data_IF_480730377672
#
_entry.id   IF_480730377672
#
_cell.length_a   1.000
_cell.length_b   1.000
_cell.length_c   1.000
_cell.angle_alpha   90.00
_cell.angle_beta   90.00
_cell.angle_gamma   90.00
#
_symmetry.space_group_name_H-M   'P 1'
#
loop_
_entity.id
_entity.type
_entity.pdbx_description
1 polymer ?
#
# COMPACT_ATOMS: atom_id res chain seq x y z
N UNK A 1 -35.22 -64.71 -4.80
CA UNK A 1 -33.99 -63.51 -5.05
C UNK A 1 -34.12 -61.93 -5.33
N UNK A 2 -34.40 -61.82 -6.74
CA UNK A 2 -34.41 -61.09 -7.59
C UNK A 2 -35.38 -59.85 -7.15
N UNK A 3 -36.87 -60.48 -6.28
CA UNK A 3 -38.01 -60.03 -6.08
C UNK A 3 -37.46 -59.10 -4.31
N UNK A 4 -36.39 -59.54 -3.95
CA UNK A 4 -35.76 -59.12 -2.71
C UNK A 4 -34.96 -57.95 -2.98
N UNK A 5 -34.13 -58.30 -3.86
CA UNK A 5 -33.28 -57.32 -4.33
C UNK A 5 -33.63 -55.89 -4.54
N UNK A 6 -34.76 -56.32 -5.91
CA UNK A 6 -35.52 -54.99 -6.28
C UNK A 6 -36.16 -54.36 -5.30
N UNK A 7 -36.62 -55.01 -3.71
CA UNK A 7 -37.75 -54.16 -2.34
C UNK A 7 -36.41 -53.84 -1.87
N UNK A 8 -34.99 -54.26 -1.56
CA UNK A 8 -34.11 -54.03 -1.54
C UNK A 8 -33.57 -52.50 -1.94
N UNK A 9 -33.06 -52.28 -3.12
CA UNK A 9 -33.18 -51.95 -4.25
C UNK A 9 -34.19 -50.29 -4.23
N UNK A 10 -35.22 -50.64 -4.08
CA UNK A 10 -36.78 -49.63 -3.95
C UNK A 10 -36.61 -48.66 -2.86
N UNK A 11 -36.10 -49.58 -1.26
CA UNK A 11 -35.82 -48.87 -0.01
C UNK A 11 -34.48 -48.86 0.08
N UNK A 12 -33.41 -48.53 -0.69
CA UNK A 12 -32.25 -47.77 -0.75
C UNK A 12 -32.32 -46.44 -1.44
N UNK A 13 -33.19 -46.52 -2.36
CA UNK A 13 -33.27 -45.13 -3.26
C UNK A 13 -34.03 -44.25 -2.46
N UNK A 14 -34.52 -44.39 -1.33
CA UNK A 14 -34.91 -43.61 -0.15
C UNK A 14 -34.07 -43.21 0.96
N UNK A 15 -32.91 -43.41 0.72
CA UNK A 15 -31.90 -42.99 1.94
C UNK A 15 -31.08 -42.50 0.73
N UNK A 16 -30.65 -40.83 1.72
CA UNK A 16 -29.46 -40.48 0.98
C UNK A 16 -28.37 -40.73 0.71
N UNK A 17 -27.23 -40.41 -0.20
CA UNK A 17 -26.17 -41.20 -0.84
C UNK A 17 -25.15 -41.08 0.40
N UNK A 18 -25.15 -40.22 1.42
CA UNK A 18 -24.35 -40.32 2.30
C UNK A 18 -24.66 -41.25 3.12
N UNK A 19 -25.80 -41.83 3.85
CA UNK A 19 -25.77 -42.80 4.57
C UNK A 19 -25.95 -43.99 4.20
N UNK A 20 -26.31 -44.22 2.70
CA UNK A 20 -26.21 -45.33 2.24
C UNK A 20 -24.32 -45.64 2.36
N UNK A 21 -23.55 -44.25 2.06
CA UNK A 21 -21.77 -44.76 2.11
C UNK A 21 -21.66 -45.12 3.47
N UNK A 22 -22.06 -44.48 4.27
CA UNK A 22 -21.97 -44.89 6.13
C UNK A 22 -22.09 -46.17 6.33
N UNK A 23 -23.58 -46.46 6.01
CA UNK A 23 -24.23 -48.34 6.06
C UNK A 23 -23.34 -49.36 5.34
N UNK A 24 -22.83 -48.75 3.90
CA UNK A 24 -21.47 -49.90 3.34
C UNK A 24 -20.35 -49.57 4.00
N UNK A 25 -20.09 -48.61 4.40
CA UNK A 25 -18.46 -48.70 4.80
C UNK A 25 -18.45 -49.36 6.22
N UNK A 26 -19.14 -49.30 7.06
CA UNK A 26 -19.64 -50.07 8.26
C UNK A 26 -19.69 -51.04 8.14
N UNK A 27 -20.51 -52.05 7.09
CA UNK A 27 -20.78 -53.00 6.30
C UNK A 27 -19.25 -53.83 6.12
N UNK A 28 -18.78 -52.68 5.11
CA UNK A 28 -17.58 -54.03 4.88
C UNK A 28 -16.31 -53.56 5.45
N UNK A 29 -16.01 -52.50 6.43
CA UNK A 29 -15.66 -53.08 7.81
C UNK A 29 -15.58 -53.85 8.43
N UNK A 30 -16.96 -54.76 9.07
CA UNK A 30 -17.07 -55.92 9.67
C UNK A 30 -17.04 -56.97 8.75
N UNK A 31 -17.00 -56.91 7.68
CA UNK A 31 -16.72 -58.03 6.57
C UNK A 31 -15.48 -57.80 6.31
N UNK A 32 -14.47 -57.52 6.24
CA UNK A 32 -13.20 -57.30 6.15
C UNK A 32 -12.46 -57.72 7.30
N UNK A 33 -13.13 -57.48 8.79
CA UNK A 33 -12.70 -57.69 9.92
C UNK A 33 -12.74 -59.42 10.52
N UNK A 34 -14.15 -59.62 9.46
CA UNK A 34 -14.78 -61.24 9.04
C UNK A 34 -13.40 -62.04 8.43
N UNK A 35 -13.09 -61.81 7.73
CA UNK A 35 -11.64 -62.10 6.50
C UNK A 35 -10.71 -62.08 7.12
N UNK A 36 -10.37 -61.59 8.07
CA UNK A 36 -8.78 -61.55 8.87
C UNK A 36 -7.91 -60.44 8.95
N UNK A 37 -8.17 -59.61 8.21
CA UNK A 37 -7.95 -58.09 7.88
C UNK A 37 -7.99 -57.17 9.27
N UNK A 38 -7.08 -56.81 9.68
CA UNK A 38 -6.41 -56.09 10.51
C UNK A 38 -6.74 -54.05 10.41
N UNK A 39 -7.95 -54.00 10.33
CA UNK A 39 -8.99 -52.54 9.52
C UNK A 39 -8.31 -51.27 10.75
N UNK A 40 -7.54 -51.39 11.76
CA UNK A 40 -7.45 -50.81 12.67
C UNK A 40 -5.68 -50.11 12.14
N UNK A 41 -4.92 -51.43 11.39
CA UNK A 41 -3.73 -51.03 10.77
C UNK A 41 -3.58 -50.27 9.99
N UNK A 42 -5.09 -50.90 8.69
CA UNK A 42 -5.15 -49.98 7.60
C UNK A 42 -5.55 -48.79 7.75
N UNK A 43 -6.53 -48.34 8.34
CA UNK A 43 -6.88 -47.08 8.99
C UNK A 43 -5.74 -46.21 9.57
N UNK A 44 -4.99 -46.93 10.26
CA UNK A 44 -3.59 -45.98 10.69
C UNK A 44 -2.75 -45.45 9.80
N UNK A 45 -2.11 -46.85 9.04
CA UNK A 45 -1.53 -46.61 7.71
C UNK A 45 -2.42 -45.29 6.47
N UNK A 46 -3.58 -45.49 6.52
CA UNK A 46 -4.32 -44.35 5.94
C UNK A 46 -4.02 -43.04 6.11
N UNK A 47 -4.04 -43.17 7.24
CA UNK A 47 -4.48 -41.70 8.25
C UNK A 47 -2.96 -41.16 8.44
N UNK A 48 -1.90 -41.68 8.43
CA UNK A 48 -0.48 -41.41 8.26
C UNK A 48 0.29 -41.00 6.95
N UNK A 49 -0.52 -41.70 5.95
CA UNK A 49 -0.26 -41.32 4.47
C UNK A 49 -0.91 -40.40 4.00
N UNK A 50 -1.93 -40.14 4.47
CA UNK A 50 -2.65 -38.82 4.30
C UNK A 50 -1.74 -37.71 4.99
N UNK A 51 -1.68 -37.60 6.14
CA UNK A 51 -1.01 -36.59 6.84
C UNK A 51 0.43 -36.15 6.58
N UNK A 52 1.05 -37.30 6.14
CA UNK A 52 2.51 -36.94 5.41
C UNK A 52 2.25 -36.10 3.84
N UNK A 53 1.18 -36.73 3.43
CA UNK A 53 0.83 -36.42 2.45
C UNK A 53 0.54 -34.47 2.42
N UNK A 54 -0.49 -34.59 3.22
CA UNK A 54 -1.18 -33.02 3.81
C UNK A 54 0.52 -32.14 4.39
N UNK A 55 1.66 -32.52 4.98
CA UNK A 55 2.41 -31.84 5.33
C UNK A 55 3.51 -31.72 4.58
N UNK A 56 3.42 -32.79 3.50
CA UNK A 56 4.39 -32.59 2.15
C UNK A 56 4.25 -31.61 1.32
N UNK A 57 2.78 -31.42 1.12
CA UNK A 57 2.06 -30.02 0.69
C UNK A 57 2.05 -28.52 1.07
N UNK A 58 1.91 -28.80 2.75
CA UNK A 58 2.09 -27.40 3.16
C UNK A 58 3.56 -27.28 3.17
N UNK A 59 4.99 -28.27 3.26
CA UNK A 59 6.21 -27.80 3.04
C UNK A 59 6.58 -27.28 1.85
N UNK A 60 5.97 -27.44 0.54
CA UNK A 60 5.77 -27.20 -0.45
C UNK A 60 5.46 -25.82 -0.55
N UNK A 61 4.29 -25.47 0.15
CA UNK A 61 3.31 -24.44 0.11
C UNK A 61 4.75 -22.76 1.19
N UNK A 62 5.11 -23.47 2.40
CA UNK A 62 6.10 -23.04 2.75
C UNK A 62 7.27 -22.28 1.68
N UNK A 63 7.83 -23.69 1.26
CA UNK A 63 8.95 -23.11 0.27
C UNK A 63 8.53 -22.08 -0.54
N UNK A 64 7.50 -22.30 -1.48
CA UNK A 64 6.90 -21.21 -2.37
C UNK A 64 6.58 -19.46 -1.91
N UNK A 65 6.29 -19.46 -0.53
CA UNK A 65 5.90 -18.35 0.03
C UNK A 65 7.46 -17.83 0.68
N UNK A 66 8.29 -18.75 0.78
CA UNK A 66 9.78 -17.82 1.15
C UNK A 66 10.28 -17.44 0.11
N UNK A 67 9.80 -18.25 -1.40
CA UNK A 67 10.66 -17.03 -2.78
C UNK A 67 9.51 -16.54 -2.99
N UNK A 68 8.59 -16.60 -2.53
CA UNK A 68 7.96 -15.25 -3.08
C UNK A 68 8.23 -13.78 -2.39
N UNK A 69 8.11 -14.15 -0.87
CA UNK A 69 8.68 -13.40 -0.03
C UNK A 69 9.84 -12.65 -0.39
N UNK A 70 11.08 -13.37 -0.75
CA UNK A 70 12.60 -13.09 -1.48
C UNK A 70 12.43 -12.81 -2.46
N UNK A 71 11.87 -13.11 -3.71
CA UNK A 71 11.40 -12.44 -4.92
C UNK A 71 10.97 -11.15 -4.64
N UNK A 72 9.80 -10.93 -4.15
CA UNK A 72 9.19 -9.58 -3.94
C UNK A 72 10.05 -8.41 -3.27
N UNK A 73 10.93 -8.85 -2.07
CA UNK A 73 12.18 -8.15 -1.43
C UNK A 73 12.95 -7.54 -2.54
N UNK A 74 13.48 -8.74 -3.20
CA UNK A 74 14.60 -8.48 -4.18
C UNK A 74 13.93 -7.01 -4.94
N UNK A 75 12.67 -7.41 -5.99
CA UNK A 75 12.28 -6.80 -6.49
C UNK A 75 11.93 -5.17 -6.27
N UNK A 76 11.27 -4.99 -5.08
CA UNK A 76 11.26 -3.75 -4.26
C UNK A 76 12.85 -3.27 -3.77
N UNK A 77 13.47 -3.49 -3.56
CA UNK A 77 15.00 -2.64 -2.90
C UNK A 77 15.31 -2.87 -4.54
N UNK A 78 15.36 -3.55 -5.39
CA UNK A 78 16.25 -3.02 -6.82
C UNK A 78 15.20 -1.85 -7.36
N UNK A 79 14.05 -1.44 -7.16
CA UNK A 79 12.89 -0.43 -7.79
C UNK A 79 13.85 0.47 -6.93
N UNK A 80 13.22 0.40 -5.72
CA UNK A 80 13.70 1.59 -4.93
C UNK A 80 15.48 2.27 -4.88
N UNK A 81 16.16 1.09 -5.10
CA UNK A 81 17.55 1.62 -5.91
C UNK A 81 17.64 2.50 -7.30
N UNK A 82 16.77 1.47 -8.13
CA UNK A 82 16.37 2.32 -9.61
C UNK A 82 16.57 3.54 -9.28
N UNK A 83 14.89 3.93 -8.71
CA UNK A 83 14.67 5.46 -8.45
C UNK A 83 15.27 5.81 -7.70
N UNK A 84 16.11 5.89 -6.80
CA UNK A 84 16.80 7.02 -5.81
C UNK A 84 18.03 7.13 -6.79
N UNK A 85 18.91 6.52 -7.61
CA UNK A 85 19.71 6.71 -8.77
C UNK A 85 19.63 7.66 -10.07
N UNK A 86 18.20 7.40 -10.37
CA UNK A 86 17.49 7.94 -11.31
C UNK A 86 17.47 10.04 -10.73
N UNK A 87 16.73 9.61 -9.33
CA UNK A 87 15.96 10.87 -8.83
C UNK A 87 17.55 11.69 -8.90
N UNK A 88 18.82 10.99 -7.92
CA UNK A 88 20.01 11.55 -7.42
C UNK A 88 20.70 12.40 -9.10
N UNK A 89 20.84 11.56 -9.96
CA UNK A 89 21.75 11.91 -11.28
C UNK A 89 20.47 12.98 -11.78
N UNK A 90 19.43 13.06 -11.57
CA UNK A 90 18.55 14.01 -12.40
C UNK A 90 18.84 15.27 -11.42
N UNK A 91 18.64 15.07 -10.54
CA UNK A 91 18.68 16.64 -9.28
C UNK A 91 20.64 17.07 -9.25
N UNK A 92 21.38 16.14 -9.48
CA UNK A 92 23.09 16.71 -9.82
C UNK A 92 22.56 17.42 -11.17
N UNK A 93 21.93 17.00 -11.85
CA UNK A 93 22.23 17.60 -13.56
C UNK A 93 20.78 19.30 -13.51
N UNK A 94 20.50 19.14 -12.23
CA UNK A 94 19.28 20.43 -12.18
C UNK A 94 20.52 21.97 -12.35
N UNK A 95 19.61 22.68 -12.88
CA UNK A 95 20.35 24.00 -12.73
C UNK A 95 19.40 24.89 -11.59
N UNK A 96 19.68 26.25 -10.78
CA UNK A 96 19.33 26.89 -9.86
C UNK A 96 17.71 27.15 -9.91
N UNK A 97 17.51 27.10 -11.29
CA UNK A 97 15.75 27.09 -11.68
C UNK A 97 15.02 25.78 -11.27
N UNK A 98 15.69 24.97 -11.49
CA UNK A 98 15.00 23.44 -10.80
C UNK A 98 14.86 23.50 -9.26
N UNK A 99 16.55 23.75 -8.49
CA UNK A 99 16.32 23.95 -7.46
C UNK A 99 15.22 24.80 -6.46
N UNK A 100 14.82 25.57 -7.36
CA UNK A 100 13.92 27.06 -6.97
C UNK A 100 12.69 26.59 -7.23
N UNK A 101 12.31 25.48 -7.92
CA UNK A 101 10.94 24.89 -7.83
C UNK A 101 10.52 24.05 -7.59
N UNK A 102 11.42 23.12 -7.04
CA UNK A 102 11.73 22.35 -5.83
C UNK A 102 12.15 22.85 -4.81
N UNK A 103 11.62 22.87 -3.72
CA UNK A 103 12.27 23.26 -2.04
C UNK A 103 13.58 21.91 -2.03
N UNK A 104 14.80 22.10 -1.38
CA UNK A 104 15.86 21.27 -0.91
C UNK A 104 14.84 20.23 -0.03
N UNK A 105 14.07 20.91 1.06
CA UNK A 105 13.65 19.93 2.08
C UNK A 105 12.80 19.06 0.69
N UNK A 106 11.95 19.17 0.10
CA UNK A 106 10.99 18.60 -1.03
C UNK A 106 11.82 17.27 -1.70
N UNK A 107 13.02 17.56 -2.08
CA UNK A 107 14.25 17.06 -2.86
C UNK A 107 14.65 16.15 -1.78
N UNK A 108 14.60 16.23 -1.05
CA UNK A 108 14.85 15.21 0.23
C UNK A 108 13.89 13.55 0.45
N UNK A 109 12.93 14.91 0.71
CA UNK A 109 11.25 13.62 0.96
C UNK A 109 11.44 12.40 -0.31
N UNK A 110 11.17 13.66 -1.46
CA UNK A 110 11.20 12.34 -2.80
C UNK A 110 12.00 11.48 -2.28
N UNK A 111 13.23 11.87 -2.13
CA UNK A 111 14.84 10.94 -2.38
C UNK A 111 14.31 10.02 -1.53
N UNK A 112 14.17 10.04 -0.82
CA UNK A 112 13.78 9.25 0.17
C UNK A 112 12.40 8.96 0.77
N UNK A 113 11.38 9.55 1.63
CA UNK A 113 10.19 8.60 1.86
C UNK A 113 10.07 7.91 0.72
N UNK A 114 9.08 9.47 -0.23
CA UNK A 114 8.56 8.92 -1.25
C UNK A 114 9.01 7.28 -2.19
N UNK A 115 10.26 7.46 -2.41
CA UNK A 115 10.73 5.69 -2.88
C UNK A 115 10.51 5.07 -1.99
N UNK A 116 10.76 4.95 -0.64
CA UNK A 116 10.52 4.03 0.02
C UNK A 116 9.04 3.21 0.45
N UNK A 117 7.49 4.72 0.31
CA UNK A 117 6.21 4.18 0.46
C UNK A 117 6.48 3.40 -1.05
N UNK A 118 6.49 3.89 -2.70
CA UNK A 118 6.83 2.87 -3.59
C UNK A 118 7.48 1.63 -3.51
N UNK A 119 8.08 1.47 -3.14
CA UNK A 119 9.28 -0.07 -2.28
C UNK A 119 8.37 -0.89 -2.01
N UNK A 120 7.53 -0.69 -0.85
CA UNK A 120 6.63 -0.53 0.16
C UNK A 120 5.51 -1.49 -0.38
N UNK A 121 4.94 -0.43 -1.38
CA UNK A 121 3.81 -0.94 -2.01
C UNK A 121 3.79 -1.79 -3.45
N UNK A 122 5.20 -2.08 -3.92
CA UNK A 122 5.59 -2.97 -4.45
C UNK A 122 6.06 -4.39 -4.52
N UNK A 123 6.55 -4.15 -3.02
CA UNK A 123 6.71 -5.42 -1.97
C UNK A 123 5.19 -6.17 -1.41
N UNK A 124 4.37 -5.24 -1.09
CA UNK A 124 2.98 -5.55 -0.55
C UNK A 124 1.80 -6.20 -2.10
N UNK A 125 2.22 -5.42 -3.48
CA UNK A 125 1.22 -5.97 -4.38
C UNK A 125 2.06 -7.01 -5.09
N UNK A 126 3.49 -7.43 -4.92
CA UNK A 126 3.93 -8.83 -5.00
C UNK A 126 3.45 -9.94 -4.30
N UNK A 127 3.55 -9.56 -3.44
CA UNK A 127 2.94 -10.63 -1.98
C UNK A 127 1.39 -10.91 -1.96
N UNK A 128 0.70 -9.56 -2.06
CA UNK A 128 -0.85 -9.60 -1.70
C UNK A 128 -1.62 -9.47 -2.92
N UNK A 129 -1.91 -8.52 -3.35
CA UNK A 129 -2.61 -8.76 -5.16
C UNK A 129 -2.95 -10.25 -5.66
N UNK A 130 -1.55 -10.37 -6.07
CA UNK A 130 -1.49 -12.36 -6.98
C UNK A 130 -2.38 -13.33 -6.02
N UNK A 131 -1.29 -13.13 -4.85
CA UNK A 131 -2.33 -14.34 -3.65
C UNK A 131 -3.72 -13.97 -3.05
N UNK A 132 -4.32 -12.99 -2.81
CA UNK A 132 -5.40 -12.97 -2.66
C UNK A 132 -6.61 -13.17 -3.53
N UNK A 133 -6.59 -12.69 -5.05
CA UNK A 133 -7.84 -13.38 -5.65
C UNK A 133 -7.82 -14.70 -6.03
N UNK A 134 -6.79 -15.55 -5.83
CA UNK A 134 -5.93 -16.77 -6.21
C UNK A 134 -7.10 -17.76 -5.44
N UNK A 135 -6.82 -17.11 -3.79
CA UNK A 135 -7.15 -17.96 -3.01
C UNK A 135 -8.64 -17.62 -2.61
N UNK A 136 -9.24 -16.23 -3.05
CA UNK A 136 -10.66 -15.93 -3.13
C UNK A 136 -11.77 -16.85 -4.01
N UNK A 137 -10.90 -17.07 -5.40
CA UNK A 137 -11.43 -18.00 -6.23
C UNK A 137 -10.98 -19.52 -5.94
N UNK A 138 -10.15 -19.85 -5.23
CA UNK A 138 -9.93 -20.99 -5.06
C UNK A 138 -10.53 -22.01 -4.30
N UNK A 139 -10.79 -20.45 -3.11
CA UNK A 139 -11.92 -21.13 -2.12
C UNK A 139 -13.14 -21.00 -2.91
N UNK A 140 -13.88 -20.26 -3.36
CA UNK A 140 -14.92 -20.10 -3.86
C UNK A 140 -15.39 -21.41 -4.93
N UNK A 141 -14.63 -21.73 -5.58
CA UNK A 141 -14.34 -22.67 -6.78
C UNK A 141 -14.89 -24.08 -5.44
N UNK A 142 -13.66 -24.75 -4.50
CA UNK A 142 -14.22 -25.36 -3.56
C UNK A 142 -15.43 -25.49 -2.62
N UNK A 143 -15.56 -24.53 -2.48
CA UNK A 143 -17.19 -24.52 -1.80
C UNK A 143 -18.49 -24.89 -2.53
N UNK A 144 -18.54 -24.70 -3.94
CA UNK A 144 -19.27 -25.27 -5.30
C UNK A 144 -19.06 -26.24 -5.16
N UNK A 145 -18.08 -26.84 -5.29
CA UNK A 145 -17.78 -28.27 -5.53
C UNK A 145 -18.09 -28.95 -3.99
N UNK A 146 -18.27 -28.47 -3.11
CA UNK A 146 -18.18 -29.20 -1.32
C UNK A 146 -20.10 -29.42 -1.17
N UNK A 147 -20.62 -27.95 -1.63
CA UNK A 147 -21.84 -28.19 -1.13
C UNK A 147 -22.55 -26.84 -1.91
N UNK A 148 -23.64 -27.09 -3.31
CA UNK A 148 -24.23 -26.09 -3.53
C UNK A 148 -24.84 -25.34 -2.79
N UNK A 149 -26.01 -25.90 -1.61
CA UNK A 149 -27.00 -25.54 -0.68
C UNK A 149 -26.74 -24.81 0.04
N UNK A 150 -25.16 -24.59 0.60
CA UNK A 150 -24.49 -23.86 1.39
C UNK A 150 -24.01 -22.61 0.78
N UNK A 151 -23.47 -22.59 -0.31
CA UNK A 151 -22.81 -21.66 -0.91
C UNK A 151 -23.57 -19.82 -0.93
N UNK A 152 -24.75 -20.04 -0.31
CA UNK A 152 -25.37 -18.48 -0.19
C UNK A 152 -24.74 -17.76 0.99
N UNK A 153 -24.50 -18.68 1.59
CA UNK A 153 -23.75 -18.34 3.58
C UNK A 153 -22.53 -17.56 3.01
N UNK A 154 -21.31 -18.17 2.17
CA UNK A 154 -20.35 -17.18 1.76
C UNK A 154 -20.78 -15.59 1.28
N UNK A 155 -21.52 -15.69 0.24
CA UNK A 155 -22.29 -14.88 -0.81
C UNK A 155 -22.94 -13.61 0.53
N UNK A 156 -23.65 -13.90 1.69
CA UNK A 156 -24.07 -13.99 2.72
C UNK A 156 -22.56 -12.67 3.58
N UNK A 157 -21.46 -13.71 3.83
CA UNK A 157 -20.39 -12.98 4.80
C UNK A 157 -19.34 -12.15 3.56
N UNK A 158 -19.45 -12.30 2.78
CA UNK A 158 -18.34 -11.50 1.45
C UNK A 158 -19.76 -10.24 1.69
N UNK A 159 -20.66 -10.21 1.37
CA UNK A 159 -21.88 -9.01 1.41
C UNK A 159 -21.47 -8.04 2.52
N UNK A 160 -21.86 -9.05 4.05
CA UNK A 160 -21.89 -8.39 5.19
C UNK A 160 -20.13 -7.68 5.31
N UNK A 161 -18.86 -8.02 5.03
CA UNK A 161 -17.89 -7.66 4.89
C UNK A 161 -17.65 -6.29 3.80
N UNK A 162 -18.24 -6.61 2.74
CA UNK A 162 -17.90 -5.84 1.89
C UNK A 162 -18.88 -4.62 2.55
N UNK A 163 -19.90 -4.62 2.99
CA UNK A 163 -21.05 -3.42 3.75
C UNK A 163 -20.32 -2.65 4.80
N UNK A 164 -19.23 -3.52 5.87
CA UNK A 164 -18.50 -2.99 6.53
C UNK A 164 -17.38 -1.92 6.40
N UNK A 165 -16.92 -3.01 5.16
CA UNK A 165 -16.09 -1.90 4.62
C UNK A 165 -16.11 -0.91 3.85
N UNK A 166 -17.58 -0.91 3.25
CA UNK A 166 -17.74 0.51 2.24
C UNK A 166 -18.46 1.56 3.54
N UNK A 167 -19.11 1.33 4.46
CA UNK A 167 -19.46 1.99 5.87
C UNK A 167 -18.09 2.75 6.05
N UNK A 168 -17.10 2.34 6.52
CA UNK A 168 -15.99 2.67 6.70
C UNK A 168 -15.78 3.68 6.10
N UNK A 169 -15.50 3.10 4.29
CA UNK A 169 -14.71 4.02 3.49
C UNK A 169 -15.76 5.23 3.35
N UNK A 170 -17.05 5.40 3.44
CA UNK A 170 -17.44 6.65 3.08
C UNK A 170 -17.81 7.31 4.32
N UNK A 171 -17.70 6.92 5.65
CA UNK A 171 -17.76 7.85 6.98
C UNK A 171 -16.12 8.31 7.20
N UNK A 172 -15.58 7.26 7.36
CA UNK A 172 -13.94 7.50 8.26
C UNK A 172 -13.17 8.27 7.15
N UNK A 173 -12.98 7.90 5.82
CA UNK A 173 -12.48 8.67 4.82
C UNK A 173 -12.32 9.43 5.06
N UNK A 174 -13.23 10.82 4.61
CA UNK A 174 -14.01 12.25 4.38
C UNK A 174 -13.39 12.67 5.82
N UNK A 175 -13.48 12.10 7.28
CA UNK A 175 -13.24 12.26 8.26
C UNK A 175 -11.41 12.79 8.69
N UNK A 176 -10.79 11.48 7.64
CA UNK A 176 -8.92 11.81 7.51
C UNK A 176 -8.80 13.32 6.87
N UNK A 177 -9.36 13.62 6.10
CA UNK A 177 -8.83 14.82 5.38
C UNK A 177 -9.31 16.10 6.14
N UNK A 178 -10.64 16.03 7.10
CA UNK A 178 -10.93 16.50 8.07
C UNK A 178 -9.74 16.64 9.43
N UNK A 179 -9.15 15.79 9.57
CA UNK A 179 -7.89 15.62 11.01
C UNK A 179 -6.96 16.34 9.92
N UNK A 180 -6.48 16.05 9.06
CA UNK A 180 -5.15 17.11 8.04
C UNK A 180 -5.37 18.52 7.87
N UNK A 181 -6.58 18.81 7.39
CA UNK A 181 -6.70 20.44 7.67
C UNK A 181 -6.99 20.77 9.15
N UNK A 182 -7.16 20.19 10.17
CA UNK A 182 -7.15 20.07 11.44
C UNK A 182 -6.00 20.59 11.89
N UNK A 183 -4.76 19.64 11.90
CA UNK A 183 -3.95 19.38 11.98
C UNK A 183 -2.82 20.46 11.77
N UNK A 184 -2.95 21.05 10.29
CA UNK A 184 -2.51 22.13 9.43
C UNK A 184 -3.26 23.60 10.62
N UNK A 185 -4.18 23.35 10.95
CA UNK A 185 -4.59 24.69 11.64
C UNK A 185 -3.84 24.97 12.50
N UNK A 186 -3.86 23.86 13.42
CA UNK A 186 -3.34 23.67 14.57
C UNK A 186 -1.61 24.06 14.81
N UNK A 187 -1.40 23.39 13.81
CA UNK A 187 0.00 23.84 13.44
C UNK A 187 0.48 25.94 13.23
N UNK A 188 -0.70 26.06 12.26
CA UNK A 188 -0.15 27.34 11.97
C UNK A 188 -0.52 28.00 13.00
N UNK A 189 -1.78 27.74 14.32
CA UNK A 189 -1.49 28.49 15.53
C UNK A 189 -0.42 28.40 16.40
N UNK A 190 -0.25 27.28 16.46
CA UNK A 190 1.42 26.89 17.30
C UNK A 190 2.18 27.57 16.76
N UNK A 191 2.45 28.34 15.32
CA UNK A 191 3.56 28.44 14.66
C UNK A 191 3.11 30.44 14.70
N UNK A 192 2.22 31.16 14.80
CA UNK A 192 1.67 32.28 15.30
C UNK A 192 2.07 32.71 16.45
N UNK A 193 2.13 31.71 17.56
CA UNK A 193 2.00 31.63 19.18
C UNK A 193 3.73 32.24 19.58
N UNK A 194 4.32 30.93 18.70
CA UNK A 194 5.12 30.87 18.64
C UNK A 194 6.64 32.52 18.10
N UNK A 195 6.06 32.84 16.95
CA UNK A 195 6.87 33.83 16.27
C UNK A 195 6.45 34.86 16.92
N UNK A 196 4.89 35.10 17.12
CA UNK A 196 4.30 36.39 18.05
C UNK A 196 4.41 36.25 19.48
N UNK A 197 5.40 35.46 20.13
CA UNK A 197 5.44 35.14 21.87
C UNK A 197 6.03 36.33 22.35
N UNK A 198 7.07 37.08 21.90
CA UNK A 198 7.32 38.56 22.45
C UNK A 198 6.43 39.94 22.70
N UNK A 199 5.34 39.57 21.56
CA UNK A 199 4.15 40.57 21.96
C UNK A 199 2.85 39.68 22.28
N UNK A 200 3.03 38.70 22.67
CA UNK A 200 1.96 38.09 23.52
C UNK A 200 2.36 38.26 24.90
N UNK A 201 3.80 38.51 25.31
CA UNK A 201 3.96 38.92 26.74
C UNK A 201 3.55 40.01 27.02
N UNK A 202 4.31 41.12 26.14
CA UNK A 202 4.22 42.50 26.22
C UNK A 202 2.77 43.30 26.13
N UNK A 203 1.92 42.56 26.12
CA UNK A 203 0.51 43.05 25.82
C UNK A 203 -0.86 41.89 27.12
N UNK A 204 0.37 41.18 27.59
CA UNK A 204 -0.23 39.69 28.50
C UNK A 204 -1.53 39.44 27.94
N UNK A 205 -1.48 38.58 26.99
CA UNK A 205 -2.66 38.14 25.94
C UNK A 205 -2.53 36.79 26.20
N UNK A 206 -1.78 35.86 26.96
CA UNK A 206 -1.17 34.87 26.85
C UNK A 206 -2.59 33.61 27.18
N UNK A 207 -3.70 34.22 27.89
CA UNK A 207 -4.60 33.50 27.89
C UNK A 207 -5.70 33.21 26.78
N UNK A 208 -5.60 34.54 26.09
CA UNK A 208 -6.27 34.70 24.93
C UNK A 208 -5.73 33.49 23.66
N UNK A 209 -4.53 33.68 23.60
CA UNK A 209 -3.78 32.52 22.91
C UNK A 209 -4.02 31.31 23.41
N UNK A 210 -3.85 30.77 24.79
CA UNK A 210 -3.83 29.38 25.28
C UNK A 210 -5.72 28.98 24.65
N UNK A 211 -6.80 29.75 25.13
CA UNK A 211 -7.95 29.69 24.49
C UNK A 211 -7.57 28.90 23.26
N UNK A 212 -7.18 29.74 22.42
CA UNK A 212 -7.43 29.52 21.02
C UNK A 212 -6.80 28.38 20.23
N UNK A 213 -5.28 28.11 20.81
CA UNK A 213 -5.08 27.19 21.09
C UNK A 213 -5.89 25.70 21.65
N UNK A 214 -6.50 25.99 22.52
CA UNK A 214 -7.15 24.52 23.14
C UNK A 214 -8.77 24.31 22.23
N UNK A 215 -8.82 25.72 21.63
CA UNK A 215 -9.94 24.90 20.60
C UNK A 215 -9.87 24.41 19.46
N UNK A 216 -8.36 25.11 19.15
CA UNK A 216 -7.83 24.39 17.87
C UNK A 216 -7.73 22.49 18.62
N UNK A 217 -6.96 22.66 19.38
CA UNK A 217 -6.87 21.01 19.83
C UNK A 217 -8.32 20.17 20.15
N UNK A 218 -8.80 21.27 20.45
CA UNK A 218 -10.34 20.11 21.33
C UNK A 218 -10.85 19.86 19.64
N UNK A 219 -11.02 20.77 18.81
CA UNK A 219 -11.27 20.20 17.65
C UNK A 219 -10.87 19.07 16.78
N UNK A 220 -9.84 19.15 16.65
CA UNK A 220 -8.47 17.69 16.07
C UNK A 220 -8.97 16.57 17.30
N UNK A 221 -8.76 16.84 18.47
CA UNK A 221 -8.84 15.32 19.43
C UNK A 221 -10.34 14.57 19.40
N UNK A 222 -11.66 15.77 18.95
CA UNK A 222 -13.10 15.08 18.69
C UNK A 222 -12.92 13.80 17.35
N UNK A 223 -12.53 14.97 16.60
CA UNK A 223 -12.86 14.25 14.62
C UNK A 223 -11.69 12.93 14.91
N UNK A 224 -10.28 13.03 15.55
CA UNK A 224 -9.33 12.06 15.78
C UNK A 224 -9.78 10.98 16.30
N UNK A 225 -10.54 11.31 17.90
CA UNK A 225 -10.95 10.24 18.15
C UNK A 225 -12.72 10.00 17.84
N UNK A 226 -13.06 10.03 17.07
CA UNK A 226 -13.86 9.27 15.93
C UNK A 226 -13.86 8.33 15.06
N UNK A 227 -12.73 8.90 14.42
CA UNK A 227 -11.46 8.27 13.46
C UNK A 227 -11.30 6.93 14.68
N UNK A 228 -10.69 7.23 15.32
CA UNK A 228 -9.94 5.99 16.20
C UNK A 228 -11.18 5.00 16.45
N UNK A 229 -11.84 5.51 17.27
CA UNK A 229 -13.10 4.66 17.69
C UNK A 229 -13.52 4.24 16.31
N UNK A 230 -14.11 4.49 15.37
CA UNK A 230 -14.49 3.76 14.28
C UNK A 230 -13.56 2.57 13.99
N UNK A 231 -11.86 3.04 13.16
CA UNK A 231 -10.97 2.11 13.47
C UNK A 231 -11.24 0.95 14.49
N UNK A 232 -10.97 1.46 15.39
CA UNK A 232 -10.97 0.01 16.60
C UNK A 232 -12.65 -0.77 16.93
N UNK A 233 -13.61 -0.25 16.32
CA UNK A 233 -14.45 -1.33 16.15
C UNK A 233 -14.47 -2.05 15.04
N UNK A 234 -13.40 -1.89 14.21
CA UNK A 234 -13.69 -2.67 12.99
C UNK A 234 -12.84 -4.09 13.46
N UNK A 235 -12.36 -4.25 13.74
CA UNK A 235 -11.75 -5.87 14.22
C UNK A 235 -12.57 -6.40 15.09
N UNK A 236 -13.52 -5.81 16.03
CA UNK A 236 -13.92 -6.59 16.65
C UNK A 236 -15.37 -6.72 15.60
N UNK A 237 -16.07 -5.96 15.10
CA UNK A 237 -16.96 -6.55 14.04
C UNK A 237 -16.81 -7.79 12.85
N UNK A 238 -15.65 -7.43 12.64
CA UNK A 238 -15.44 -8.88 11.92
C UNK A 238 -14.89 -9.64 12.21
N UNK A 239 -14.52 -10.14 13.70
CA UNK A 239 -14.74 -11.47 14.55
C UNK A 239 -16.77 -11.71 14.74
N UNK A 240 -17.06 -10.69 15.25
CA UNK A 240 -18.79 -10.78 15.48
C UNK A 240 -18.80 -11.58 13.89
N UNK A 241 -18.54 -11.13 12.81
CA UNK A 241 -19.12 -11.63 11.29
C UNK A 241 -18.54 -12.95 11.19
N UNK A 242 -17.77 -13.19 11.58
CA UNK A 242 -16.58 -14.30 11.44
C UNK A 242 -17.06 -15.95 12.54
N UNK A 243 -17.30 -15.08 13.72
CA UNK A 243 -17.63 -16.20 14.78
C UNK A 243 -19.47 -16.51 13.89
N UNK A 244 -20.67 -15.52 13.70
CA UNK A 244 -21.72 -15.92 13.39
C UNK A 244 -22.18 -16.70 11.94
N UNK A 245 -21.07 -16.13 10.81
CA UNK A 245 -20.94 -17.09 9.84
C UNK A 245 -20.48 -18.62 10.24
N UNK A 246 -19.60 -18.74 11.15
CA UNK A 246 -19.13 -20.25 11.78
C UNK A 246 -20.63 -20.80 12.50
N UNK A 247 -21.17 -20.24 13.37
CA UNK A 247 -22.16 -20.64 13.92
C UNK A 247 -23.62 -21.09 12.98
N UNK A 248 -23.35 -20.25 11.91
CA UNK A 248 -24.86 -20.28 10.58
C UNK A 248 -24.37 -21.66 10.48
N UNK A 249 -22.80 -21.76 9.88
CA UNK A 249 -22.44 -23.11 8.53
C UNK A 249 -22.50 -24.59 10.20
N UNK A 250 -22.29 -24.45 11.50
CA UNK A 250 -22.95 -25.27 11.82
C UNK A 250 -23.82 -25.66 12.20
N UNK A 251 -24.94 -24.68 12.10
CA UNK A 251 -25.87 -24.67 12.55
C UNK A 251 -26.69 -25.67 11.14
N UNK A 252 -26.54 -25.02 10.37
CA UNK A 252 -27.17 -25.86 8.80
C UNK A 252 -26.46 -26.78 8.43
N UNK A 253 -24.83 -27.17 8.30
CA UNK A 253 -24.37 -27.77 8.01
C UNK A 253 -24.10 -29.15 9.34
N UNK A 254 -25.09 -29.01 10.71
CA UNK A 254 -24.88 -30.18 11.35
C UNK A 254 -26.85 -30.44 10.85
N UNK A 255 -27.25 -29.98 10.51
CA UNK A 255 -28.75 -30.25 10.00
C UNK A 255 -28.39 -31.50 8.75
N UNK A 256 -27.87 -31.15 7.71
CA UNK A 256 -27.40 -31.51 6.50
C UNK A 256 -26.62 -32.82 6.87
N UNK A 257 -26.02 -32.70 8.11
CA UNK A 257 -25.06 -34.06 8.36
C UNK A 257 -26.03 -35.30 9.36
N UNK A 258 -27.11 -34.50 9.70
CA UNK A 258 -28.30 -35.47 10.23
C UNK A 258 -28.92 -35.98 10.05
N UNK A 259 -29.08 -35.49 8.11
CA UNK A 259 -29.96 -35.57 7.19
C UNK A 259 -29.52 -36.58 6.32
N UNK A 260 -28.17 -36.95 6.68
CA UNK A 260 -26.86 -37.69 6.11
C UNK A 260 -26.90 -36.72 4.08
N UNK A 261 -27.03 -35.56 3.70
CA UNK A 261 -26.51 -35.15 2.86
C UNK A 261 -25.48 -34.48 2.75
N UNK A 262 -24.52 -34.29 3.98
CA UNK A 262 -23.33 -34.16 4.29
C UNK A 262 -22.11 -34.95 4.95
N UNK A 263 -20.80 -34.87 4.87
CA UNK A 263 -20.01 -35.34 5.66
C UNK A 263 -19.84 -34.44 6.62
N UNK A 264 -19.58 -34.49 8.34
CA UNK A 264 -18.87 -33.69 8.97
C UNK A 264 -17.24 -33.12 8.92
N UNK A 265 -16.53 -33.94 8.06
CA UNK A 265 -15.44 -33.31 6.94
C UNK A 265 -15.45 -32.15 6.03
N UNK A 266 -16.94 -32.48 5.42
CA UNK A 266 -17.51 -31.34 4.49
C UNK A 266 -17.35 -30.39 5.11
N UNK A 267 -18.18 -30.46 5.92
CA UNK A 267 -18.94 -28.91 7.11
C UNK A 267 -17.53 -28.76 7.38
N UNK A 268 -16.71 -29.32 8.22
CA UNK A 268 -15.36 -28.55 8.03
C UNK A 268 -14.53 -28.15 7.48
N UNK A 269 -14.23 -28.20 6.20
CA UNK A 269 -13.53 -27.82 5.14
C UNK A 269 -14.29 -26.50 4.55
N UNK A 270 -15.29 -26.85 4.89
CA UNK A 270 -16.37 -25.75 4.25
C UNK A 270 -16.30 -24.19 4.94
N UNK A 271 -16.26 -24.61 6.58
CA UNK A 271 -15.49 -23.24 7.53
C UNK A 271 -14.16 -22.80 7.03
N UNK A 272 -13.53 -23.89 6.79
CA UNK A 272 -11.74 -23.49 6.93
C UNK A 272 -11.95 -22.64 5.29
N UNK A 273 -12.48 -22.70 4.06
CA UNK A 273 -12.37 -21.97 2.66
C UNK A 273 -13.90 -20.60 3.04
N UNK A 274 -14.34 -20.41 3.85
CA UNK A 274 -15.02 -19.46 4.34
C UNK A 274 -14.10 -18.64 4.91
N UNK A 275 -13.30 -18.90 5.94
CA UNK A 275 -12.50 -18.16 6.34
C UNK A 275 -11.14 -17.75 5.63
N UNK A 276 -10.77 -18.51 4.76
CA UNK A 276 -9.88 -18.15 3.74
C UNK A 276 -10.14 -16.96 2.88
N UNK A 277 -11.37 -17.30 2.10
CA UNK A 277 -12.24 -16.43 1.73
C UNK A 277 -12.38 -14.97 1.93
N UNK A 278 -13.06 -14.66 3.69
CA UNK A 278 -13.00 -13.88 4.29
C UNK A 278 -11.36 -13.20 4.52
N UNK A 279 -10.49 -13.71 4.61
CA UNK A 279 -9.15 -13.10 4.84
C UNK A 279 -8.57 -12.56 3.69
N UNK A 280 -8.72 -13.27 2.52
CA UNK A 280 -8.89 -12.91 1.23
C UNK A 280 -9.01 -11.77 1.08
N UNK A 281 -10.46 -11.34 1.20
CA UNK A 281 -10.70 -9.90 0.91
C UNK A 281 -10.71 -9.34 1.97
N UNK A 282 -10.21 -9.23 2.94
CA UNK A 282 -9.69 -8.11 4.14
C UNK A 282 -8.38 -7.84 3.22
N UNK A 283 -7.72 -8.48 3.10
CA UNK A 283 -5.90 -8.11 2.28
C UNK A 283 -6.20 -7.39 1.03
N UNK A 284 -7.38 -7.83 0.30
CA UNK A 284 -7.90 -6.45 -0.94
C UNK A 284 -8.10 -5.15 -0.09
N UNK A 285 -9.10 -5.04 0.99
CA UNK A 285 -8.96 -3.78 1.51
C UNK A 285 -8.22 -3.45 2.22
N UNK A 286 -7.00 -3.57 2.82
CA UNK A 286 -5.80 -3.08 2.95
C UNK A 286 -5.10 -2.34 1.85
N UNK A 287 -5.22 -3.32 0.89
CA UNK A 287 -3.94 -2.62 -0.16
C UNK A 287 -5.18 -1.43 -0.89
N UNK A 288 -6.16 -1.54 -0.81
CA UNK A 288 -6.74 0.35 -1.50
C UNK A 288 -6.78 1.26 -0.81
N UNK A 289 -6.52 0.90 0.91
CA UNK A 289 -6.13 1.90 1.44
C UNK A 289 -4.76 2.87 1.65
N UNK A 290 -3.63 1.91 1.08
CA UNK A 290 -2.12 2.08 0.65
C UNK A 290 -2.24 2.59 -0.56
N UNK A 291 -2.61 2.05 -1.49
CA UNK A 291 -2.49 2.39 -2.71
C UNK A 291 -2.85 3.73 -3.46
N UNK A 292 -3.63 4.70 -2.52
CA UNK A 292 -3.32 6.28 -3.14
C UNK A 292 -2.15 6.95 -2.64
N UNK A 293 -2.15 6.65 -1.22
CA UNK A 293 -0.57 7.14 -0.54
C UNK A 293 0.35 7.03 -1.46
N UNK A 294 1.18 5.98 -1.91
CA UNK A 294 1.27 5.28 -2.77
C UNK A 294 1.84 5.96 -4.20
N UNK A 295 0.57 6.14 -4.80
CA UNK A 295 -0.06 6.83 -5.98
C UNK A 295 0.73 7.99 -6.17
N UNK A 296 0.43 8.93 -4.85
CA UNK A 296 0.89 10.47 -4.79
C UNK A 296 2.26 10.55 -4.31
N UNK A 297 3.11 9.52 -3.92
CA UNK A 297 4.47 9.51 -3.78
C UNK A 297 4.95 9.14 -5.04
N UNK A 298 4.07 8.11 -5.94
CA UNK A 298 4.81 8.12 -7.52
C UNK A 298 4.89 9.33 -7.90
N UNK A 299 3.21 10.11 -8.20
CA UNK A 299 3.68 11.42 -9.07
C UNK A 299 4.65 12.34 -8.28
N UNK A 300 5.02 12.55 -7.42
CA UNK A 300 6.03 13.80 -7.04
C UNK A 300 7.21 12.99 -7.37
N UNK A 301 7.82 12.23 -7.65
CA UNK A 301 9.07 11.14 -7.84
C UNK A 301 9.09 11.44 -9.61
N UNK A 302 7.60 11.62 -9.86
CA UNK A 302 7.93 11.36 -11.64
C UNK A 302 8.02 12.68 -12.32
N UNK A 303 7.54 13.64 -11.38
CA UNK A 303 7.37 15.39 -11.74
C UNK A 303 8.92 15.67 -11.32
N UNK A 304 9.62 15.00 -10.80
CA UNK A 304 11.19 15.39 -10.59
C UNK A 304 11.92 14.49 -11.81
N UNK A 305 11.26 13.13 -11.93
CA UNK A 305 12.15 13.10 -13.20
C UNK A 305 12.06 13.08 -14.76
N UNK A 306 10.49 13.66 -14.93
CA UNK A 306 10.42 14.06 -16.03
C UNK A 306 10.89 15.95 -15.91
N UNK A 307 11.06 16.67 -14.91
CA UNK A 307 11.33 18.14 -15.20
C UNK A 307 12.44 18.02 -16.13
N UNK A 308 12.58 18.95 -17.09
CA UNK A 308 13.42 18.92 -18.07
C UNK A 308 14.54 20.42 -17.40
N UNK A 309 15.94 20.01 -17.76
CA UNK A 309 17.01 21.11 -17.33
C UNK A 309 16.89 21.75 -18.30
N UNK A 310 16.68 23.42 -17.82
CA UNK A 310 16.69 24.23 -18.76
C UNK A 310 18.03 24.71 -19.77
N UNK A 311 18.92 24.15 -18.53
CA UNK A 311 20.15 24.77 -19.07
C UNK A 311 21.07 23.28 -19.46
N UNK A 312 20.98 23.13 -20.74
CA UNK A 312 21.95 22.04 -21.30
C UNK A 312 23.16 22.56 -22.12
N UNK A 313 24.06 21.38 -22.42
CA UNK A 313 25.51 21.53 -23.31
C UNK A 313 24.44 21.93 -24.61
N UNK A 314 25.54 22.48 -25.57
CA UNK A 314 25.04 22.40 -26.59
C UNK A 314 26.09 20.90 -27.50
N UNK A 315 24.88 21.16 -28.97
CA UNK A 315 25.24 19.13 -29.38
C UNK A 315 26.87 19.01 -29.52
N UNK A 316 27.59 20.25 -30.00
CA UNK A 316 29.04 20.68 -30.05
C UNK A 316 29.68 21.59 -28.94
N UNK A 317 29.91 20.65 -28.16
CA UNK A 317 30.88 21.95 -27.36
C UNK A 317 31.71 22.20 -27.74
N UNK A 318 32.36 23.35 -27.70
CA UNK A 318 33.84 23.60 -27.79
C UNK A 318 34.29 23.41 -26.22
N UNK A 319 35.92 23.33 -26.51
CA UNK A 319 36.84 22.94 -25.82
C UNK A 319 38.00 23.76 -25.79
N UNK A 320 38.29 24.38 -24.57
CA UNK A 320 39.20 25.62 -24.38
C UNK A 320 40.30 24.88 -24.79
N UNK A 321 41.49 25.74 -25.90
CA UNK A 321 42.89 25.75 -26.07
C UNK A 321 43.77 25.58 -25.36
N UNK A 322 44.96 24.80 -25.18
CA UNK A 322 45.89 24.19 -24.18
C UNK A 322 46.50 25.59 -23.33
N UNK A 323 46.11 26.89 -24.20
CA UNK A 323 46.91 28.38 -24.16
C UNK A 323 46.08 29.20 -23.64
N UNK A 324 44.55 28.97 -24.09
CA UNK A 324 43.45 29.46 -23.39
C UNK A 324 43.39 30.02 -21.91
N UNK A 325 43.86 31.53 -21.55
CA UNK A 325 43.92 31.95 -20.55
C UNK A 325 42.37 32.69 -19.89
N UNK A 326 42.06 32.24 -19.05
CA UNK A 326 40.24 32.09 -19.19
C UNK A 326 39.87 33.94 -18.77
N UNK A 327 39.51 34.48 -20.14
CA UNK A 327 39.34 36.12 -20.12
C UNK A 327 37.23 35.42 -20.36
N UNK A 328 36.70 36.55 -19.41
CA UNK A 328 35.18 36.35 -19.50
C UNK A 328 35.10 38.23 -20.05
N UNK A 329 33.85 37.66 -21.00
CA UNK A 329 33.15 38.75 -21.69
C UNK A 329 31.87 39.29 -21.56
N UNK A 330 31.19 39.96 -21.05
CA UNK A 330 29.91 40.39 -21.17
C UNK A 330 29.48 41.54 -22.24
N UNK A 331 28.51 41.32 -22.93
CA UNK A 331 28.45 41.95 -24.37
C UNK A 331 27.13 42.16 -24.20
N UNK A 332 26.13 43.28 -24.19
CA UNK A 332 25.35 43.59 -23.90
C UNK A 332 24.15 42.61 -22.92
N UNK A 333 24.93 41.72 -21.92
CA UNK A 333 24.26 41.48 -21.43
C UNK A 333 22.64 41.54 -20.56
N UNK A 334 21.11 41.61 -20.48
CA UNK A 334 20.56 41.31 -19.81
C UNK A 334 20.26 39.88 -19.06
N UNK A 335 19.85 40.06 -17.85
CA UNK A 335 19.47 39.00 -16.85
C UNK A 335 17.88 39.18 -16.10
N UNK A 336 16.81 38.14 -16.52
CA UNK A 336 15.74 38.20 -15.24
C UNK A 336 15.40 36.74 -14.75
N UNK A 337 15.63 36.46 -13.11
CA UNK A 337 15.17 35.13 -12.96
C UNK A 337 13.85 34.77 -13.14
N UNK A 338 13.45 33.63 -13.23
CA UNK A 338 12.61 32.41 -13.54
C UNK A 338 11.53 33.57 -12.75
N UNK A 339 10.39 33.85 -13.77
CA UNK A 339 9.30 34.10 -12.61
C UNK A 339 8.76 35.34 -12.27
N UNK A 340 9.85 36.40 -12.69
CA UNK A 340 10.09 37.59 -12.29
C UNK A 340 9.60 38.72 -13.27
N UNK A 341 8.84 39.76 -12.60
CA UNK A 341 8.59 40.65 -14.28
C UNK A 341 9.59 41.53 -15.02
N UNK A 342 10.64 41.93 -13.84
CA UNK A 342 11.66 42.98 -14.11
C UNK A 342 12.95 42.22 -14.88
N UNK A 343 14.21 42.55 -15.39
CA UNK A 343 15.28 42.51 -15.48
C UNK A 343 15.67 42.88 -14.28
N UNK A 344 16.78 42.03 -13.34
CA UNK A 344 17.80 42.24 -12.26
C UNK A 344 19.14 43.48 -13.47
N UNK A 345 19.43 42.50 -14.12
CA UNK A 345 20.69 43.51 -14.79
C UNK A 345 20.01 44.04 -15.74
N UNK A 346 20.91 45.07 -16.67
CA UNK A 346 19.94 45.56 -17.71
C UNK A 346 21.76 46.23 -18.58
N UNK A 347 21.78 45.50 -19.79
CA UNK A 347 22.41 45.77 -20.93
C UNK A 347 24.25 46.16 -20.69
N UNK A 348 24.81 44.93 -19.53
CA UNK A 348 25.58 44.80 -19.07
C UNK A 348 26.75 44.46 -20.20
N UNK A 349 27.80 45.50 -20.40
CA UNK A 349 28.91 45.22 -20.96
C UNK A 349 30.55 45.33 -20.32
N UNK A 350 31.06 44.06 -20.36
CA UNK A 350 32.89 44.59 -19.77
C UNK A 350 33.48 43.73 -19.73
N UNK A 351 34.69 43.31 -19.70
CA UNK A 351 35.96 42.52 -19.97
C UNK A 351 36.37 42.56 -18.84
N UNK A 352 36.51 40.69 -18.15
CA UNK A 352 37.67 40.33 -17.29
C UNK A 352 38.59 39.57 -17.91
N UNK A 353 39.98 40.69 -17.38
CA UNK A 353 41.23 39.88 -18.15
C UNK A 353 41.88 38.78 -17.37
N UNK A 354 42.57 37.81 -17.70
CA UNK A 354 43.25 36.52 -17.07
C UNK A 354 44.44 37.44 -16.05
N UNK A 355 44.48 37.08 -14.56
CA UNK A 355 45.10 37.32 -13.59
C UNK A 355 44.82 38.85 -13.29
N UNK A 356 43.99 39.73 -13.89
CA UNK A 356 43.10 40.64 -12.93
C UNK A 356 42.11 40.40 -12.13
N UNK A 357 42.17 41.12 -11.05
CA UNK A 357 40.96 41.54 -10.09
C UNK A 357 39.83 41.98 -10.53
N UNK A 358 38.83 41.84 -11.27
CA UNK A 358 37.39 42.67 -11.51
C UNK A 358 36.74 42.64 -10.06
N UNK A 359 36.03 43.92 -9.48
CA UNK A 359 35.60 44.28 -8.48
C UNK A 359 34.01 45.16 -8.84
N UNK A 360 33.26 44.37 -8.07
CA UNK A 360 31.60 44.72 -8.21
C UNK A 360 31.21 45.82 -7.39
N UNK A 361 30.95 46.47 -7.15
CA UNK A 361 30.69 47.59 -6.09
C UNK A 361 29.35 48.30 -6.42
N UNK A 362 28.62 48.06 -5.50
CA UNK A 362 26.63 48.72 -5.55
C UNK A 362 25.75 48.78 -3.95
N UNK A 363 25.31 48.83 -4.11
CA UNK A 363 23.95 48.84 -2.79
C UNK A 363 23.58 47.07 -2.96
N UNK A 364 23.06 47.07 -1.22
CA UNK A 364 22.39 45.65 -1.60
C UNK A 364 21.01 45.70 -2.77
N UNK A 365 21.08 44.66 -3.17
CA UNK A 365 20.00 44.30 -3.97
C UNK A 365 20.58 44.83 -5.95
N UNK A 366 21.23 45.56 -6.07
CA UNK A 366 21.55 45.64 -7.14
C UNK A 366 22.54 44.59 -8.26
N UNK A 367 22.08 43.78 -8.12
CA UNK A 367 22.55 42.65 -8.67
C UNK A 367 24.18 42.28 -8.80
N UNK A 368 24.65 42.37 -8.05
CA UNK A 368 26.47 41.61 -7.89
C UNK A 368 26.31 40.12 -7.84
N UNK A 369 25.53 40.11 -6.84
CA UNK A 369 25.66 37.95 -6.82
C UNK A 369 25.17 37.04 -8.37
N UNK A 370 23.74 38.17 -8.63
CA UNK A 370 23.13 37.31 -9.83
C UNK A 370 24.45 37.59 -11.37
N UNK A 371 25.29 38.56 -11.60
CA UNK A 371 26.42 38.86 -12.22
C UNK A 371 27.61 37.76 -12.25
N UNK A 372 28.00 37.80 -10.53
CA UNK A 372 29.25 36.60 -10.78
C UNK A 372 28.33 34.76 -10.64
N UNK A 373 27.13 34.95 -10.59
CA UNK A 373 26.64 33.38 -11.08
C UNK A 373 26.18 33.18 -12.60
N UNK A 374 26.37 34.14 -13.27
CA UNK A 374 26.02 33.83 -14.93
C UNK A 374 27.59 33.55 -14.87
N UNK A 375 28.46 33.57 -14.68
CA UNK A 375 29.55 33.06 -15.16
C UNK A 375 30.51 31.58 -15.01
N UNK A 376 29.51 31.35 -13.98
CA UNK A 376 29.43 29.46 -14.30
C UNK A 376 28.75 28.84 -14.81
N UNK A 377 27.28 29.75 -15.13
CA UNK A 377 26.52 29.15 -16.19
C UNK A 377 25.44 28.56 -15.07
N UNK A 378 24.84 29.49 -14.22
CA UNK A 378 24.04 29.01 -13.42
C UNK A 378 22.59 29.36 -13.64
N UNK A 379 22.40 30.20 -14.70
CA UNK A 379 21.13 30.62 -15.17
C UNK A 379 22.42 31.31 -16.69
N UNK A 380 20.96 31.04 -17.66
CA UNK A 380 21.29 31.11 -18.91
C UNK A 380 20.71 33.09 -19.00
N UNK A 381 21.61 33.67 -19.56
CA UNK A 381 20.99 35.33 -19.88
C UNK A 381 20.10 35.80 -20.93
N UNK A 382 19.27 36.52 -20.83
CA UNK A 382 17.98 37.35 -21.92
C UNK A 382 18.15 37.58 -22.76
#
# INVERSE_FOLDING_TARGET
REELVKKIEKKMDKFPDSMLDQAASTYIKGAYKHIGIDMDKYETHYILNTGAKMLALAALGMIASIIVGLMASRVGAAIGRGLRRDVFRKVVGFSNGEFDKFSTASLITRSTNDIQQIQLLTVMILRMVLYAPIMAIGGITKVFHTNVDMSWIIALAVGLIVLVVAVLFFVVMPKFKIVQDLVDRLNLVSREILTGLPVIRAFSTEKHEEKRFDEANKNLTKTNLFVNRAMTFMMPTMMLIMNCITVLIVWIGGHSVNDGTMQVGDMMAFIQYTMQIIMAFLMICMISVMLPRAAVSATRVDEVLKSETKINDPETPRTFAKNEKGEVTFEHVSFRYPGAEEDVLHDLSFTAKPGETTAFIGSTGSGKSTLVNLIPRFYDVT
#
